data_IF_511361677016
#
_entry.id   IF_511361677016
#
_cell.length_a   1.000
_cell.length_b   1.000
_cell.length_c   1.000
_cell.angle_alpha   90.00
_cell.angle_beta   90.00
_cell.angle_gamma   90.00
#
_symmetry.space_group_name_H-M   'P 1'
#
loop_
_entity.id
_entity.type
_entity.pdbx_description
1 polymer ?
#
# COMPACT_ATOMS: atom_id res chain seq x y z
N UNK A 1 1.30 -9.75 -16.72
CA UNK A 1 1.30 -11.23 -17.58
C UNK A 1 1.25 -11.12 -19.18
N UNK A 2 -0.20 -10.21 -19.36
CA UNK A 2 -0.76 -10.57 -20.80
C UNK A 2 0.29 -9.73 -22.04
N UNK A 3 1.48 -8.72 -21.69
CA UNK A 3 2.69 -8.75 -22.37
C UNK A 3 3.55 -9.72 -22.10
N UNK A 4 4.32 -10.19 -21.47
CA UNK A 4 5.10 -11.38 -20.90
C UNK A 4 4.36 -12.37 -22.33
N UNK A 5 3.41 -13.18 -22.21
CA UNK A 5 2.12 -14.35 -23.19
C UNK A 5 2.78 -13.89 -24.74
N UNK A 6 1.97 -12.88 -25.13
CA UNK A 6 2.32 -11.96 -26.56
C UNK A 6 4.10 -12.47 -27.01
N UNK A 7 4.50 -11.85 -25.80
CA UNK A 7 6.27 -12.23 -26.39
C UNK A 7 6.41 -13.84 -26.48
N UNK A 8 6.09 -14.35 -25.37
CA UNK A 8 6.28 -16.11 -26.09
C UNK A 8 5.82 -16.88 -26.30
N UNK A 9 4.80 -15.96 -27.32
CA UNK A 9 3.78 -16.08 -28.59
C UNK A 9 4.80 -16.57 -29.93
N UNK A 10 5.54 -15.01 -29.81
CA UNK A 10 6.26 -14.07 -30.64
C UNK A 10 7.64 -15.21 -31.27
N UNK A 11 7.99 -15.62 -29.93
CA UNK A 11 9.47 -16.27 -29.65
C UNK A 11 9.29 -17.86 -30.48
N UNK A 12 7.74 -18.06 -30.03
CA UNK A 12 7.70 -19.68 -30.54
C UNK A 12 7.26 -20.94 -29.87
N UNK A 13 7.76 -19.95 -28.23
CA UNK A 13 7.33 -20.71 -26.83
C UNK A 13 6.00 -21.37 -26.58
N UNK A 14 4.90 -21.84 -27.69
CA UNK A 14 3.97 -22.29 -27.80
C UNK A 14 3.28 -23.18 -26.29
N UNK A 15 4.05 -23.60 -25.80
CA UNK A 15 3.80 -24.72 -24.62
C UNK A 15 4.03 -23.44 -23.50
N UNK A 16 4.47 -22.82 -23.32
CA UNK A 16 4.95 -22.11 -22.28
C UNK A 16 3.89 -21.20 -22.09
N UNK A 17 3.66 -20.47 -23.48
CA UNK A 17 2.46 -19.40 -23.48
C UNK A 17 1.18 -20.24 -23.27
N UNK A 18 0.94 -21.01 -23.48
CA UNK A 18 -0.45 -21.83 -23.38
C UNK A 18 -0.32 -22.20 -21.63
N UNK A 19 0.53 -22.51 -20.59
CA UNK A 19 0.49 -22.73 -19.84
C UNK A 19 0.32 -21.20 -19.01
N UNK A 20 0.85 -20.19 -19.41
CA UNK A 20 0.79 -18.85 -18.75
C UNK A 20 -0.41 -18.49 -19.24
N UNK A 21 -0.94 -18.57 -19.95
CA UNK A 21 -1.96 -18.11 -20.30
C UNK A 21 -3.37 -18.92 -19.68
N UNK A 22 -3.17 -20.47 -19.04
CA UNK A 22 -3.94 -21.44 -18.31
C UNK A 22 -4.29 -20.63 -17.01
N UNK A 23 -2.75 -20.50 -16.45
CA UNK A 23 -2.45 -20.27 -15.30
C UNK A 23 -2.93 -18.75 -15.24
N UNK A 24 -2.50 -17.95 -15.94
CA UNK A 24 -3.37 -16.70 -15.95
C UNK A 24 -4.94 -16.44 -15.96
N UNK A 25 -5.75 -17.24 -16.62
CA UNK A 25 -7.27 -17.89 -17.21
C UNK A 25 -7.35 -18.64 -15.72
N UNK A 26 -6.93 -19.21 -15.22
CA UNK A 26 -7.40 -20.04 -13.91
C UNK A 26 -7.49 -19.17 -12.73
N UNK A 27 -6.20 -17.89 -12.66
CA UNK A 27 -6.43 -16.84 -11.54
C UNK A 27 -7.56 -16.17 -12.16
N UNK A 28 -7.57 -15.61 -13.36
CA UNK A 28 -9.04 -14.68 -13.24
C UNK A 28 -10.26 -15.33 -13.05
N UNK A 29 -10.54 -16.58 -13.14
CA UNK A 29 -12.35 -17.37 -13.09
C UNK A 29 -11.57 -17.69 -11.53
N UNK A 30 -10.90 -18.37 -10.91
CA UNK A 30 -10.80 -18.54 -9.52
C UNK A 30 -10.97 -17.05 -8.59
N UNK A 31 -11.24 -15.87 -9.54
CA UNK A 31 -11.26 -14.75 -9.05
C UNK A 31 -12.63 -14.00 -9.39
N UNK A 32 -13.14 -14.96 -10.18
CA UNK A 32 -14.51 -14.30 -10.60
C UNK A 32 -14.66 -13.17 -11.62
N UNK A 33 -13.31 -12.62 -12.10
CA UNK A 33 -12.92 -11.34 -12.56
C UNK A 33 -12.89 -10.02 -11.64
N UNK A 34 -12.63 -10.10 -10.74
CA UNK A 34 -12.63 -9.12 -9.40
C UNK A 34 -11.13 -9.22 -9.26
N UNK A 35 -10.60 -7.70 -9.03
CA UNK A 35 -9.01 -7.16 -8.76
C UNK A 35 -8.89 -8.23 -7.41
N UNK A 36 -7.49 -8.07 -6.99
CA UNK A 36 -7.15 -9.21 -5.53
C UNK A 36 -7.91 -8.20 -4.70
N UNK A 37 -8.93 -9.05 -3.70
CA UNK A 37 -9.56 -8.31 -2.93
C UNK A 37 -8.29 -7.90 -1.30
N UNK A 38 -8.48 -6.79 -0.72
CA UNK A 38 -7.64 -6.42 0.54
C UNK A 38 -8.26 -6.44 1.79
N UNK A 39 -8.36 -7.77 1.70
CA UNK A 39 -9.06 -8.58 3.33
C UNK A 39 -8.02 -8.99 4.26
N UNK A 40 -6.79 -8.78 3.67
CA UNK A 40 -5.92 -8.88 5.14
C UNK A 40 -5.17 -7.15 4.78
N UNK A 41 -5.59 -6.06 5.07
CA UNK A 41 -5.51 -4.42 5.54
C UNK A 41 -5.70 -3.71 4.38
N UNK A 42 -6.85 -3.16 4.29
CA UNK A 42 -7.14 -2.34 2.96
C UNK A 42 -7.21 -0.81 3.17
N UNK A 43 -6.71 0.02 2.18
CA UNK A 43 -6.11 1.42 2.44
C UNK A 43 -6.95 2.29 3.42
N UNK A 44 -8.13 1.58 3.52
CA UNK A 44 -9.36 2.56 4.65
C UNK A 44 -8.61 2.43 5.65
N UNK A 45 -7.69 1.36 6.34
CA UNK A 45 -7.01 1.47 7.79
C UNK A 45 -5.86 2.45 8.08
N UNK A 46 -5.15 2.74 6.25
CA UNK A 46 -4.06 3.58 6.68
C UNK A 46 -4.39 4.79 6.45
N UNK A 47 -5.53 5.25 5.31
CA UNK A 47 -6.34 6.76 6.26
C UNK A 47 -6.56 6.67 7.54
N UNK A 48 -7.47 5.74 7.77
CA UNK A 48 -8.04 5.66 9.22
C UNK A 48 -6.75 5.55 10.51
N UNK A 49 -5.49 5.55 9.78
CA UNK A 49 -4.40 5.57 11.36
C UNK A 49 -4.00 7.56 11.03
N UNK A 50 -3.49 7.85 9.98
CA UNK A 50 -3.91 9.39 10.36
C UNK A 50 -4.80 10.08 10.19
N UNK A 51 -5.97 9.82 9.69
CA UNK A 51 -7.47 10.63 10.00
C UNK A 51 -7.38 10.68 11.42
N UNK A 52 -6.87 9.75 12.27
CA UNK A 52 -7.04 9.76 13.67
C UNK A 52 -6.16 9.83 14.51
N UNK A 53 -5.53 10.30 14.20
CA UNK A 53 -4.23 10.25 15.38
C UNK A 53 -4.48 11.70 15.80
N UNK A 54 -4.71 11.63 17.21
CA UNK A 54 -4.83 12.39 18.02
C UNK A 54 -3.75 13.75 19.13
N UNK A 55 -3.48 14.97 18.80
CA UNK A 55 -2.82 15.82 19.56
C UNK A 55 -1.88 14.92 21.41
N UNK A 56 -3.06 14.00 22.21
CA UNK A 56 -2.36 13.55 22.78
C UNK A 56 -1.64 12.37 22.83
N UNK A 57 -1.96 11.77 21.77
CA UNK A 57 -0.99 10.77 21.09
C UNK A 57 0.52 11.00 21.01
N UNK A 58 0.92 12.68 20.65
CA UNK A 58 2.17 12.86 20.46
C UNK A 58 2.71 13.43 22.21
N UNK A 59 4.03 12.93 22.54
CA UNK A 59 4.23 13.37 23.82
C UNK A 59 6.17 13.20 23.63
N UNK A 60 6.53 14.10 23.87
CA UNK A 60 8.23 13.84 23.76
C UNK A 60 8.92 13.49 22.58
N UNK A 61 8.12 13.85 21.50
CA UNK A 61 9.42 13.09 19.65
C UNK A 61 8.69 12.17 20.16
N UNK A 62 7.54 11.22 20.62
CA UNK A 62 7.09 9.94 20.26
C UNK A 62 5.54 9.87 19.88
N UNK A 63 5.09 9.65 18.86
CA UNK A 63 3.65 9.02 18.81
C UNK A 63 3.88 8.01 19.18
N UNK A 64 2.35 7.99 20.64
CA UNK A 64 2.15 6.58 20.71
C UNK A 64 0.56 6.40 20.52
N UNK A 65 -0.05 5.59 19.90
CA UNK A 65 -1.47 5.05 19.72
C UNK A 65 -1.87 3.97 19.28
N UNK A 66 -2.77 3.69 19.41
CA UNK A 66 -4.15 2.29 19.27
C UNK A 66 -4.69 2.20 17.52
N UNK A 67 -4.55 1.47 17.20
CA UNK A 67 -5.13 0.97 16.07
C UNK A 67 -6.54 0.81 16.18
N UNK A 68 -7.62 1.77 15.19
CA UNK A 68 -8.97 1.90 15.38
C UNK A 68 -9.46 -0.07 14.88
N UNK A 69 -8.93 -0.85 13.92
CA UNK A 69 -9.19 -2.03 13.02
C UNK A 69 -8.98 -2.61 14.17
N UNK A 70 -7.70 -3.38 14.21
CA UNK A 70 -6.99 -4.66 15.13
C UNK A 70 -6.65 -4.14 17.03
N UNK A 71 -6.90 -3.03 17.19
CA UNK A 71 -6.26 -2.53 18.09
C UNK A 71 -4.80 -2.31 18.87
N UNK A 72 -3.92 -2.82 18.01
CA UNK A 72 -3.03 -2.89 18.53
C UNK A 72 -2.12 -1.70 19.00
N UNK A 73 -1.17 -1.92 19.43
CA UNK A 73 -0.69 -0.69 20.31
C UNK A 73 0.85 -0.43 19.69
N UNK A 74 0.83 1.04 18.98
CA UNK A 74 2.44 1.00 18.05
C UNK A 74 2.70 2.11 18.55
N UNK A 75 4.07 2.37 18.77
CA UNK A 75 4.77 3.48 18.90
C UNK A 75 6.00 3.87 18.03
N UNK A 76 6.15 5.00 17.42
CA UNK A 76 7.30 5.20 16.43
C UNK A 76 7.90 6.69 17.01
N UNK A 77 8.70 6.80 16.72
CA UNK A 77 9.58 8.54 16.95
C UNK A 77 8.93 9.26 15.61
N UNK A 78 8.19 10.62 16.22
CA UNK A 78 7.87 11.68 15.47
C UNK A 78 9.29 12.30 14.99
N UNK A 79 8.92 11.83 13.65
CA UNK A 79 9.86 12.79 12.57
C UNK A 79 9.92 13.93 12.58
N UNK A 80 11.03 14.96 11.68
CA UNK A 80 10.88 16.41 11.37
C UNK A 80 9.70 16.85 10.29
N UNK A 81 10.01 15.64 9.18
CA UNK A 81 8.89 15.71 8.15
C UNK A 81 7.63 15.70 8.12
N UNK A 82 6.62 14.75 9.96
CA UNK A 82 5.76 14.67 10.24
C UNK A 82 5.18 15.89 10.97
N UNK A 83 6.31 16.57 11.63
CA UNK A 83 6.00 18.01 12.31
C UNK A 83 5.95 18.98 11.38
N UNK A 84 6.76 19.22 9.87
CA UNK A 84 6.20 19.88 8.89
C UNK A 84 5.08 19.53 8.29
N UNK A 85 4.65 18.53 8.33
CA UNK A 85 2.66 18.30 7.71
C UNK A 85 1.81 19.32 8.72
N UNK A 86 1.92 18.65 10.07
CA UNK A 86 1.73 19.40 10.99
C UNK A 86 0.88 20.97 11.19
N UNK A 87 2.26 21.60 11.04
CA UNK A 87 2.15 23.22 10.70
C UNK A 87 1.72 23.56 9.47
N UNK A 88 1.49 22.83 8.27
CA UNK A 88 0.79 23.35 7.55
C UNK A 88 -0.85 23.74 7.63
N UNK A 89 -1.46 23.19 8.84
CA UNK A 89 -2.64 23.15 9.17
C UNK A 89 -2.73 23.80 10.27
N UNK A 90 -2.24 24.69 10.47
CA UNK A 90 -2.65 25.67 12.03
C UNK A 90 -3.52 25.85 12.37
N UNK A 91 -4.99 25.97 11.83
CA UNK A 91 -6.05 26.25 12.67
C UNK A 91 -6.94 24.99 13.00
N UNK A 92 -6.04 23.97 13.17
CA UNK A 92 -6.93 22.57 13.61
C UNK A 92 -7.83 22.87 15.14
N UNK A 93 -8.76 23.11 15.35
CA UNK A 93 -9.36 23.25 16.26
C UNK A 93 -10.21 21.82 17.14
N UNK A 94 -9.93 21.00 16.62
CA UNK A 94 -10.29 19.55 16.95
C UNK A 94 -9.09 18.56 17.60
N UNK A 95 -9.77 17.51 18.15
CA UNK A 95 -8.50 16.49 19.06
C UNK A 95 -7.71 15.99 18.27
N UNK A 96 -8.10 15.86 17.20
CA UNK A 96 -7.00 15.61 15.80
C UNK A 96 -5.74 16.58 15.03
N UNK A 97 -4.72 15.55 15.30
CA UNK A 97 -3.18 16.22 14.52
C UNK A 97 -3.75 16.86 12.82
N UNK A 98 -4.53 16.63 12.34
CA UNK A 98 -5.03 17.09 10.97
C UNK A 98 -6.45 16.92 10.76
N UNK A 99 -6.94 17.87 9.56
CA UNK A 99 -8.03 18.69 9.55
C UNK A 99 -8.72 17.72 8.92
N UNK A 100 -8.80 16.43 9.24
CA UNK A 100 -9.63 15.39 8.12
C UNK A 100 -10.83 15.06 8.74
N UNK A 101 -11.15 15.10 9.84
CA UNK A 101 -12.41 15.33 11.23
C UNK A 101 -12.34 16.32 11.62
N UNK A 102 -13.47 17.05 11.40
CA UNK A 102 -13.31 18.64 11.51
C UNK A 102 -15.19 19.12 12.26
N UNK A 103 -16.01 18.35 11.81
CA UNK A 103 -17.44 18.30 12.73
C UNK A 103 -18.20 17.47 13.65
N UNK A 104 -18.17 17.68 14.62
CA UNK A 104 -18.27 16.89 15.59
C UNK A 104 -20.28 16.07 15.63
N UNK A 105 -20.74 17.08 14.40
CA UNK A 105 -22.03 16.86 14.20
C UNK A 105 -22.08 15.37 13.45
N UNK A 106 -21.12 15.45 12.32
CA UNK A 106 -21.19 14.43 11.36
C UNK A 106 -20.27 12.94 11.50
N UNK A 107 -20.92 11.60 11.50
CA UNK A 107 -20.00 10.52 11.48
C UNK A 107 -18.35 10.88 11.47
N UNK A 108 -17.23 10.82 12.22
CA UNK A 108 -16.34 10.66 11.75
C UNK A 108 -15.40 9.44 10.76
N UNK A 109 -16.04 8.35 10.80
CA UNK A 109 -15.88 8.01 9.38
C UNK A 109 -16.04 8.08 8.02
N UNK A 110 -17.52 8.49 8.24
CA UNK A 110 -18.24 9.20 7.05
C UNK A 110 -17.12 10.44 6.76
N UNK A 111 -16.64 11.45 7.30
CA UNK A 111 -15.60 12.38 7.20
C UNK A 111 -14.60 12.07 6.50
N UNK A 112 -14.22 10.58 7.40
CA UNK A 112 -12.83 10.37 6.49
C UNK A 112 -12.83 9.63 5.68
N UNK A 113 -14.32 8.89 5.20
CA UNK A 113 -14.29 8.23 3.92
C UNK A 113 -14.35 9.29 2.85
N UNK A 114 -15.05 10.36 2.92
CA UNK A 114 -15.55 11.47 2.03
C UNK A 114 -13.43 11.97 1.53
N UNK A 115 -12.84 11.87 2.74
CA UNK A 115 -11.66 12.70 2.63
C UNK A 115 -10.72 11.61 1.77
N UNK A 116 -10.61 10.44 2.13
CA UNK A 116 -9.96 9.30 1.35
C UNK A 116 -10.70 9.15 -0.28
N UNK A 117 -11.99 9.80 -0.33
CA UNK A 117 -12.32 9.15 -1.86
C UNK A 117 -12.02 10.86 -2.36
N UNK A 118 -11.88 12.09 -1.66
CA UNK A 118 -11.37 13.15 -2.45
C UNK A 118 -9.58 12.66 -2.82
N UNK A 119 -8.85 12.39 -2.02
CA UNK A 119 -7.59 12.26 -2.08
C UNK A 119 -7.00 11.14 -3.17
N UNK A 120 -7.73 10.31 -3.40
CA UNK A 120 -7.45 9.18 -4.48
C UNK A 120 -8.02 9.90 -5.52
N UNK A 121 -9.26 10.54 -5.68
CA UNK A 121 -9.43 11.41 -6.94
C UNK A 121 -8.02 12.50 -7.38
N UNK A 122 -7.86 13.04 -6.46
CA UNK A 122 -6.61 13.28 -6.66
C UNK A 122 -5.57 13.03 -7.00
N UNK A 123 -5.04 11.93 -6.64
CA UNK A 123 -4.04 11.22 -6.58
C UNK A 123 -4.40 10.70 -8.24
N UNK A 124 -5.44 10.30 -8.64
CA UNK A 124 -5.82 9.96 -10.31
C UNK A 124 -5.48 11.21 -11.19
N UNK A 125 -5.64 12.15 -10.59
CA UNK A 125 -5.38 13.70 -11.58
C UNK A 125 -3.84 13.69 -11.52
N UNK A 126 -3.38 13.70 -10.78
CA UNK A 126 -1.62 13.75 -10.67
C UNK A 126 -1.41 12.75 -11.13
N UNK A 127 -1.83 11.55 -11.58
CA UNK A 127 -1.26 10.31 -12.37
C UNK A 127 -1.45 10.42 -13.78
N UNK A 128 -2.29 11.03 -14.29
CA UNK A 128 -2.84 11.57 -15.66
C UNK A 128 -1.91 12.59 -16.39
N UNK A 129 -1.30 13.50 -15.30
CA UNK A 129 -1.05 14.81 -15.47
C UNK A 129 1.01 13.73 -15.48
N UNK A 130 1.35 13.11 -14.57
CA UNK A 130 2.70 12.76 -15.09
C UNK A 130 2.51 11.43 -15.95
N UNK A 131 2.00 11.41 -16.83
CA UNK A 131 1.60 10.50 -17.86
C UNK A 131 2.23 9.10 -16.85
N UNK A 132 1.40 8.53 -16.05
CA UNK A 132 1.71 7.40 -15.53
C UNK A 132 0.69 6.32 -15.92
N UNK A 133 1.28 5.28 -16.86
CA UNK A 133 0.19 4.15 -16.97
C UNK A 133 -0.50 3.29 -15.82
N UNK A 134 -0.53 3.50 -14.72
CA UNK A 134 -0.86 3.00 -13.39
C UNK A 134 -1.54 3.99 -12.71
N UNK A 135 -2.87 3.99 -12.05
CA UNK A 135 -3.44 4.96 -10.95
C UNK A 135 -2.45 5.44 -9.57
N UNK A 136 -2.61 6.52 -9.51
CA UNK A 136 -2.06 6.66 -8.13
C UNK A 136 -3.39 6.66 -7.05
N UNK A 137 -3.00 5.67 -6.18
CA UNK A 137 -3.94 5.72 -4.90
C UNK A 137 -2.92 6.36 -3.42
N UNK A 138 -3.81 5.86 -2.33
CA UNK A 138 -3.51 6.14 -0.80
C UNK A 138 -2.41 5.14 -0.64
N UNK A 139 -2.86 3.90 -1.34
CA UNK A 139 -2.12 2.29 -1.32
C UNK A 139 -0.86 2.40 -1.75
N UNK A 140 -0.58 3.48 -2.90
CA UNK A 140 1.06 3.24 -4.02
C UNK A 140 2.22 3.75 -2.76
N UNK A 141 1.67 4.89 -1.71
CA UNK A 141 2.81 4.68 -0.65
C UNK A 141 2.96 4.27 0.08
N UNK A 142 2.20 3.06 1.00
CA UNK A 142 2.44 2.02 1.22
C UNK A 142 3.18 0.66 0.76
N UNK A 143 2.96 0.65 -0.63
CA UNK A 143 3.68 -0.57 -1.62
C UNK A 143 5.45 0.33 -1.20
N UNK A 144 5.34 1.31 -1.97
CA UNK A 144 6.32 2.71 -1.73
C UNK A 144 7.63 2.16 -0.54
N UNK A 145 6.69 2.10 0.67
CA UNK A 145 7.98 1.92 1.81
C UNK A 145 8.26 0.44 1.86
N UNK A 146 7.81 -0.22 1.88
CA UNK A 146 7.61 -1.64 2.20
C UNK A 146 8.64 -2.21 1.05
N UNK A 147 8.24 -1.63 -0.43
CA UNK A 147 9.28 -2.22 -1.30
C UNK A 147 10.78 -1.63 -1.37
N UNK A 148 10.77 -0.11 -0.75
CA UNK A 148 12.15 0.42 -0.58
C UNK A 148 12.97 -0.42 0.56
N UNK A 149 11.96 -0.26 2.13
CA UNK A 149 12.24 -0.92 2.99
C UNK A 149 13.12 -2.12 2.92
N UNK A 150 12.56 -3.55 2.01
CA UNK A 150 12.88 -4.49 1.89
C UNK A 150 14.34 -4.76 0.58
N UNK A 151 14.24 -3.61 -0.39
CA UNK A 151 15.36 -3.28 -1.19
C UNK A 151 16.71 -2.59 -0.52
N UNK A 152 16.31 -2.55 0.88
CA UNK A 152 17.31 -1.74 1.89
C UNK A 152 17.76 -2.84 3.12
N UNK A 153 17.09 -3.85 2.75
CA UNK A 153 17.46 -5.37 3.21
C UNK A 153 17.11 -5.11 4.64
N UNK A 154 15.91 -4.68 4.96
CA UNK A 154 15.47 -4.28 6.19
C UNK A 154 14.93 -5.38 6.89
N UNK A 155 15.04 -6.34 7.97
CA UNK A 155 14.76 -7.70 7.83
C UNK A 155 12.93 -7.75 7.84
N UNK A 156 12.43 -8.52 7.15
CA UNK A 156 10.73 -8.83 6.76
C UNK A 156 10.04 -9.08 8.14
N UNK A 157 10.72 -9.16 9.46
CA UNK A 157 10.41 -8.59 10.88
C UNK A 157 9.78 -7.19 10.82
N UNK A 158 10.72 -6.60 10.83
CA UNK A 158 10.79 -4.75 11.02
C UNK A 158 9.48 -4.53 10.23
N UNK A 159 10.11 -5.06 8.91
CA UNK A 159 8.77 -4.45 7.89
C UNK A 159 7.51 -4.82 8.43
N UNK A 160 7.58 -5.94 8.50
CA UNK A 160 5.92 -6.43 9.03
C UNK A 160 5.13 -5.61 10.16
N UNK A 161 6.67 -5.79 11.07
CA UNK A 161 5.73 -4.53 12.43
C UNK A 161 5.84 -3.30 12.06
N UNK A 162 6.54 -2.54 11.08
CA UNK A 162 6.25 -1.22 10.25
C UNK A 162 5.15 -0.70 10.12
N UNK A 163 4.56 -1.92 8.93
CA UNK A 163 3.41 -2.49 8.63
C UNK A 163 1.93 -2.61 9.64
N UNK A 164 2.45 -3.09 10.71
CA UNK A 164 1.70 -3.41 11.70
C UNK A 164 1.03 -4.82 11.16
N UNK A 165 1.45 -5.90 10.67
CA UNK A 165 0.88 -7.04 10.50
C UNK A 165 1.16 -8.15 11.19
N UNK A 166 -0.27 -8.61 11.67
CA UNK A 166 -0.02 -9.75 12.36
C UNK A 166 1.02 -10.83 12.60
N UNK A 167 1.23 -11.24 11.71
CA UNK A 167 1.91 -12.22 10.59
C UNK A 167 2.89 -11.83 10.00
N UNK A 168 4.32 -12.21 10.07
CA UNK A 168 5.37 -11.96 8.84
C UNK A 168 5.11 -12.55 7.53
N UNK A 169 3.94 -13.96 7.69
CA UNK A 169 3.52 -14.34 6.40
C UNK A 169 3.09 -13.84 5.40
N UNK A 170 1.79 -12.28 6.08
CA UNK A 170 0.96 -11.92 5.58
C UNK A 170 1.83 -10.74 4.76
N UNK A 171 3.18 -10.25 5.12
CA UNK A 171 4.24 -9.47 4.86
C UNK A 171 4.64 -10.21 3.72
N UNK A 172 5.83 -11.76 3.67
CA UNK A 172 6.00 -12.53 2.67
C UNK A 172 4.88 -11.94 1.34
N UNK A 173 3.29 -12.77 1.55
CA UNK A 173 2.46 -13.03 0.57
C UNK A 173 2.33 -11.50 -0.31
N UNK A 174 2.39 -9.91 0.84
CA UNK A 174 2.42 -8.82 0.13
C UNK A 174 3.66 -8.21 -0.53
N UNK A 175 5.22 -8.93 -0.31
CA UNK A 175 6.40 -8.55 -0.98
C UNK A 175 6.46 -9.21 -2.06
N UNK A 176 6.04 -10.33 -1.99
CA UNK A 176 6.14 -11.51 -3.26
C UNK A 176 5.08 -10.94 -4.30
N UNK A 177 4.20 -10.15 -3.86
CA UNK A 177 3.20 -9.55 -5.03
C UNK A 177 3.99 -8.44 -5.68
N UNK A 178 4.93 -7.86 -4.96
CA UNK A 178 5.81 -6.71 -5.30
C UNK A 178 7.35 -6.72 -5.60
N UNK A 179 7.51 -8.18 -6.69
CA UNK A 179 9.00 -8.64 -6.58
C UNK A 179 8.98 -9.76 -7.92
N UNK A 180 8.08 -9.48 -8.98
CA UNK A 180 7.95 -10.03 -9.69
C UNK A 180 9.98 -9.47 -10.56
N UNK A 181 10.41 -8.56 -10.57
CA UNK A 181 11.42 -8.17 -11.23
C UNK A 181 12.52 -9.46 -10.70
N UNK A 182 12.77 -9.89 -9.50
CA UNK A 182 13.47 -10.66 -8.81
C UNK A 182 13.53 -11.88 -9.59
N UNK A 183 12.35 -12.50 -9.64
CA UNK A 183 11.58 -13.90 -10.31
C UNK A 183 12.21 -13.55 -11.88
N UNK A 184 11.83 -12.04 -12.66
CA UNK A 184 12.15 -12.18 -14.05
C UNK A 184 13.73 -12.05 -14.37
N UNK A 185 14.50 -11.49 -13.85
CA UNK A 185 15.56 -11.62 -13.62
C UNK A 185 16.42 -13.20 -12.78
N UNK A 186 16.43 -14.13 -12.34
CA UNK A 186 16.62 -15.71 -12.08
C UNK A 186 15.83 -16.24 -12.97
N UNK A 187 14.76 -15.79 -13.97
CA UNK A 187 14.41 -16.88 -14.94
C UNK A 187 15.35 -15.91 -15.90
N UNK A 188 15.64 -14.95 -16.00
CA UNK A 188 17.24 -14.60 -16.99
C UNK A 188 17.80 -14.97 -16.71
N UNK A 189 18.86 -15.52 -16.14
CA UNK A 189 19.86 -16.08 -15.64
C UNK A 189 20.05 -17.61 -16.10
N UNK A 190 18.29 -18.12 -15.96
CA UNK A 190 18.84 -19.64 -15.97
C UNK A 190 18.54 -19.20 -17.22
N UNK A 191 17.39 -19.04 -18.21
CA UNK A 191 17.73 -18.86 -19.75
C UNK A 191 18.92 -18.67 -20.20
N UNK A 192 19.99 -17.84 -19.50
CA UNK A 192 21.00 -17.55 -20.14
C UNK A 192 22.39 -18.71 -20.31
N UNK A 193 22.09 -19.89 -19.37
CA UNK A 193 22.13 -20.81 -19.12
C UNK A 193 22.36 -22.07 -19.94
N UNK A 194 21.45 -21.74 -20.75
CA UNK A 194 20.61 -23.14 -21.63
C UNK A 194 20.93 -22.80 -23.15
#
# INVERSE_FOLDING_TARGET
MGKVIARLEQLGKTRTSKTYTAALNSFIRFRKGHDVPSDEIDSGLMGEYEAYLKKSDLKNGLLSYRRKKTGQRLHMKWEVCMQEIVKRHPNVTTEYLLPVITDPAVPERRQYENALHLVNRKLKEVAERAGLAVPLTMYVSRHSWASIARRMNIPLSIISEGMGHDSETTTQIYLASLDTSVIDRANELILKDL
#
